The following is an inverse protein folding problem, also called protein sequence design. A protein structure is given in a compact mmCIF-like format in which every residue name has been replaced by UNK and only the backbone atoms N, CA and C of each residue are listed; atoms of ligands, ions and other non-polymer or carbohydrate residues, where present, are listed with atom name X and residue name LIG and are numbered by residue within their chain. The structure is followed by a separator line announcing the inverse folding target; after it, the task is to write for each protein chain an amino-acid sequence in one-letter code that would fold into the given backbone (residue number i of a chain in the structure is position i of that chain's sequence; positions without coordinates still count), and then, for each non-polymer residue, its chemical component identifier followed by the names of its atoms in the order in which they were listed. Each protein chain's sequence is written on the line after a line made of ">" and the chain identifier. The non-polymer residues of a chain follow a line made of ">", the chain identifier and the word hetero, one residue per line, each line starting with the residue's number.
data_IF_329353400521
#
_entry.id   IF_329353400521
#
_cell.length_a   1.000
_cell.length_b   1.000
_cell.length_c   1.000
_cell.angle_alpha   90.00
_cell.angle_beta   90.00
_cell.angle_gamma   90.00
#
_symmetry.space_group_name_H-M   'P 1'
#
loop_
_entity.id
_entity.type
_entity.pdbx_description
1 polymer ?
#
# COMPACT_ATOMS: atom_id res chain seq x y z
N UNK A 1 12.12 -2.56 -3.77
CA UNK A 1 11.88 -3.37 -5.02
C UNK A 1 11.56 -4.42 -4.62
N UNK A 2 10.22 -4.93 -5.29
CA UNK A 2 9.18 -5.83 -5.17
C UNK A 2 10.24 -6.75 -6.14
N UNK A 3 9.56 -7.72 -6.16
CA UNK A 3 10.33 -9.34 -6.96
C UNK A 3 9.49 -10.04 -8.15
N UNK A 4 7.86 -9.15 -8.17
CA UNK A 4 6.95 -9.54 -9.14
C UNK A 4 6.67 -10.99 -8.93
N UNK A 5 6.51 -11.70 -10.05
CA UNK A 5 6.61 -13.39 -9.89
C UNK A 5 7.19 -14.35 -9.69
N UNK A 6 8.78 -13.54 -9.00
CA UNK A 6 9.73 -14.27 -8.30
C UNK A 6 9.42 -14.30 -6.85
N UNK A 7 8.71 -13.59 -6.60
CA UNK A 7 8.61 -13.56 -5.30
C UNK A 7 7.05 -12.66 -4.54
N UNK A 8 7.19 -12.99 -3.00
CA UNK A 8 6.19 -12.16 -2.32
C UNK A 8 7.08 -10.97 -1.24
N UNK A 9 8.26 -10.94 -1.37
CA UNK A 9 9.09 -9.85 -0.22
C UNK A 9 9.45 -8.93 -1.37
N UNK A 10 9.54 -7.52 -0.36
CA UNK A 10 9.74 -6.16 -0.83
C UNK A 10 11.65 -6.20 -0.10
N UNK A 11 12.55 -5.61 -0.78
CA UNK A 11 13.67 -5.37 -0.24
C UNK A 11 14.39 -3.78 -0.61
N UNK A 12 15.05 -3.38 0.30
CA UNK A 12 15.64 -2.09 0.22
C UNK A 12 17.14 -2.10 -0.03
N UNK A 13 17.73 -1.67 -0.77
CA UNK A 13 18.71 -1.59 -0.97
C UNK A 13 19.78 0.00 -0.40
N UNK A 14 20.88 0.60 0.27
CA UNK A 14 20.83 1.63 -0.03
C UNK A 14 22.32 1.45 -1.03
N UNK A 15 21.87 2.12 -2.00
CA UNK A 15 23.15 2.73 -3.36
C UNK A 15 23.54 3.92 -3.02
N UNK A 16 23.76 4.75 -2.12
CA UNK A 16 24.79 5.73 -1.97
C UNK A 16 26.05 5.62 -2.78
N UNK A 17 26.70 4.50 -2.43
CA UNK A 17 27.90 4.36 -3.15
C UNK A 17 27.26 2.76 -4.24
N UNK A 18 26.92 3.52 -5.41
CA UNK A 18 26.57 2.67 -6.19
C UNK A 18 27.56 1.04 -6.63
N UNK A 19 28.99 1.32 -6.50
CA UNK A 19 30.07 0.44 -6.25
C UNK A 19 29.90 -0.76 -5.12
N UNK A 20 29.09 0.13 -3.81
CA UNK A 20 28.85 -1.15 -2.94
C UNK A 20 27.67 -1.16 -2.41
N UNK A 21 26.63 -1.50 -2.74
CA UNK A 21 25.04 -1.28 -2.48
C UNK A 21 25.06 -2.13 -1.54
N UNK A 22 24.35 -1.93 -0.07
CA UNK A 22 24.41 -2.08 1.08
C UNK A 22 22.71 -2.87 1.27
N UNK A 23 22.59 -3.99 1.83
CA UNK A 23 21.03 -4.79 1.95
C UNK A 23 20.34 -3.59 3.26
N UNK A 24 19.37 -3.36 3.29
CA UNK A 24 18.79 -2.50 4.68
C UNK A 24 17.82 -3.82 5.06
N UNK A 25 16.88 -4.09 4.50
CA UNK A 25 15.64 -5.01 5.08
C UNK A 25 15.00 -5.40 3.69
N UNK A 26 14.35 -6.32 4.45
CA UNK A 26 12.94 -6.61 3.42
C UNK A 26 12.01 -6.72 4.33
N UNK A 27 10.34 -6.86 3.59
CA UNK A 27 9.28 -7.33 3.90
C UNK A 27 8.29 -8.04 3.25
N UNK A 28 7.81 -8.64 3.62
CA UNK A 28 7.38 -8.82 5.45
C UNK A 28 8.75 -9.70 5.90
N UNK A 29 8.71 -9.63 7.56
CA UNK A 29 9.59 -9.90 8.08
C UNK A 29 9.23 -11.40 8.99
N UNK A 30 8.15 -11.19 9.28
CA UNK A 30 6.51 -11.97 9.55
C UNK A 30 6.24 -12.78 8.88
N UNK A 31 6.21 -14.63 9.16
CA UNK A 31 5.36 -15.32 8.56
C UNK A 31 3.86 -14.90 8.39
N UNK A 32 3.37 -14.47 9.52
CA UNK A 32 1.85 -14.62 9.17
C UNK A 32 1.46 -13.44 8.31
N UNK A 33 2.38 -12.24 7.98
CA UNK A 33 1.95 -11.61 7.00
C UNK A 33 2.48 -11.44 5.66
N UNK A 34 3.81 -12.44 5.39
CA UNK A 34 3.98 -13.19 4.00
C UNK A 34 3.04 -14.45 3.65
N UNK A 35 2.26 -14.73 4.67
CA UNK A 35 0.86 -15.61 3.68
C UNK A 35 -0.01 -14.89 3.46
N UNK A 36 -0.24 -13.72 3.93
CA UNK A 36 -1.53 -12.80 2.89
C UNK A 36 -1.07 -12.16 1.92
N UNK A 37 0.55 -11.73 1.93
CA UNK A 37 1.00 -11.07 0.86
C UNK A 37 0.44 -11.83 -0.39
N UNK A 38 0.26 -11.02 -1.62
CA UNK A 38 0.26 -11.83 -3.43
C UNK A 38 2.00 -11.60 -3.67
N UNK A 39 2.00 -11.71 -5.29
CA UNK A 39 3.02 -11.69 -5.51
C UNK A 39 3.36 -10.06 -5.70
N UNK A 40 4.57 -9.61 -5.04
CA UNK A 40 5.21 -8.56 -5.03
C UNK A 40 5.38 -7.49 -5.96
N UNK A 41 3.87 -7.04 -6.49
CA UNK A 41 3.72 -6.51 -8.25
C UNK A 41 3.54 -5.01 -7.99
N UNK A 42 3.12 -4.36 -6.63
CA UNK A 42 2.75 -3.21 -6.08
C UNK A 42 3.85 -2.46 -6.41
N UNK A 43 4.20 -1.05 -7.27
CA UNK A 43 6.11 -0.73 -7.04
C UNK A 43 5.54 0.81 -5.42
N UNK A 44 6.05 0.77 -4.81
CA UNK A 44 6.43 1.94 -3.88
C UNK A 44 5.73 3.05 -4.03
N UNK A 45 5.13 3.97 -3.80
CA UNK A 45 4.64 4.82 -3.70
C UNK A 45 5.57 5.55 -2.21
N UNK A 46 6.27 6.60 -2.20
CA UNK A 46 7.13 7.10 -1.37
C UNK A 46 6.51 8.76 -0.55
N UNK A 47 6.41 8.60 0.89
CA UNK A 47 6.47 9.62 1.13
C UNK A 47 6.35 10.08 2.58
N UNK A 48 6.06 11.23 3.23
CA UNK A 48 6.23 11.90 4.43
C UNK A 48 5.09 11.92 5.13
N UNK A 49 4.95 11.23 6.54
CA UNK A 49 3.76 10.96 6.99
C UNK A 49 4.59 12.11 8.38
N UNK A 50 2.92 11.92 9.07
CA UNK A 50 3.41 11.77 10.81
C UNK A 50 2.57 11.47 11.55
N UNK A 51 3.57 10.76 12.80
CA UNK A 51 2.69 9.52 13.31
C UNK A 51 3.05 9.95 15.00
N UNK A 52 2.02 9.35 15.93
CA UNK A 52 2.74 9.51 16.90
C UNK A 52 3.31 8.04 17.61
N UNK A 53 4.20 7.98 17.83
CA UNK A 53 5.00 7.33 18.47
C UNK A 53 6.14 8.09 20.25
N UNK A 54 5.10 6.72 21.11
CA UNK A 54 5.76 7.10 22.54
C UNK A 54 5.03 8.48 23.07
N UNK A 55 3.98 9.01 22.93
CA UNK A 55 3.01 10.20 22.96
C UNK A 55 3.89 11.33 22.32
N UNK A 56 4.89 11.19 21.37
CA UNK A 56 5.58 12.32 21.01
C UNK A 56 4.99 12.69 19.32
N UNK A 57 4.97 13.38 18.20
CA UNK A 57 4.86 13.18 16.96
C UNK A 57 6.16 13.07 16.24
N UNK A 58 5.75 12.38 15.70
CA UNK A 58 7.66 12.06 14.80
C UNK A 58 6.79 11.97 13.39
N UNK A 59 8.09 12.50 12.14
CA UNK A 59 7.66 12.23 11.05
C UNK A 59 8.89 11.31 9.96
N UNK A 60 7.55 10.62 9.30
CA UNK A 60 8.62 8.98 9.02
C UNK A 60 8.67 9.28 7.56
N UNK A 61 9.49 8.89 6.93
CA UNK A 61 9.41 8.33 5.51
C UNK A 61 9.04 7.28 5.13
N UNK A 62 7.96 6.87 4.14
CA UNK A 62 7.08 6.26 4.43
C UNK A 62 7.28 5.05 3.14
N UNK A 63 7.07 4.08 2.62
CA UNK A 63 6.42 3.53 1.76
C UNK A 63 5.08 2.85 1.98
N UNK A 64 4.45 3.52 0.56
CA UNK A 64 2.73 2.82 0.46
C UNK A 64 3.07 1.74 -0.39
N UNK A 65 2.34 0.42 0.10
CA UNK A 65 2.13 -0.66 -0.93
C UNK A 65 1.50 -1.25 -1.14
N UNK A 66 0.63 -1.83 -1.78
CA UNK A 66 -0.49 -2.64 -2.18
C UNK A 66 0.01 -4.10 -1.61
N UNK A 67 -0.95 -5.25 -1.39
CA UNK A 67 -0.54 -6.35 -0.97
C UNK A 67 -0.34 -7.38 -2.02
N UNK A 68 -0.12 -6.83 -2.89
CA UNK A 68 0.19 -7.77 -4.31
C UNK A 68 -0.31 -8.11 -5.32
N UNK A 69 -0.21 -9.39 -5.85
CA UNK A 69 -1.08 -9.96 -7.46
C UNK A 69 -1.23 -11.25 -6.63
N UNK A 70 -2.46 -11.76 -6.71
CA UNK A 70 -3.26 -12.82 -6.27
C UNK A 70 -3.75 -13.28 -8.21
N UNK A 71 -2.66 -14.89 -8.69
CA UNK A 71 -3.54 -14.93 -9.36
C UNK A 71 -4.59 -15.87 -9.48
N UNK A 72 -5.19 -16.03 -8.10
CA UNK A 72 -6.47 -16.48 -8.11
C UNK A 72 -8.01 -15.96 -8.13
N UNK A 73 -7.29 -14.77 -8.00
CA UNK A 73 -8.30 -13.10 -8.16
C UNK A 73 -8.42 -12.80 -9.93
N UNK A 74 -7.74 -13.02 -9.83
CA UNK A 74 -7.49 -12.64 -11.45
C UNK A 74 -8.88 -13.22 -12.18
N UNK A 75 -9.69 -14.66 -12.03
CA UNK A 75 -10.42 -15.12 -12.27
C UNK A 75 -11.92 -14.56 -12.52
N UNK A 76 -12.79 -14.80 -13.13
CA UNK A 76 -14.39 -14.41 -12.92
C UNK A 76 -14.52 -14.95 -11.55
N UNK A 77 -15.32 -14.00 -10.69
CA UNK A 77 -16.50 -14.63 -9.86
C UNK A 77 -15.62 -14.76 -9.06
N UNK A 78 -14.03 -14.80 -8.66
CA UNK A 78 -13.54 -15.20 -7.43
C UNK A 78 -13.22 -13.61 -6.97
N UNK A 79 -13.10 -14.01 -5.39
CA UNK A 79 -12.61 -13.09 -4.61
C UNK A 79 -10.42 -13.15 -4.16
N UNK A 80 -10.25 -12.44 -3.96
CA UNK A 80 -8.48 -13.13 -3.20
C UNK A 80 -8.39 -13.80 -2.17
N UNK A 81 -7.80 -14.61 -2.51
CA UNK A 81 -6.68 -15.84 -1.01
C UNK A 81 -5.97 -14.94 -0.48
N UNK A 82 -5.32 -13.99 -1.36
CA UNK A 82 -4.09 -13.47 -0.89
C UNK A 82 -4.33 -11.75 -1.53
N UNK A 83 -3.08 -10.70 -1.12
CA UNK A 83 -3.30 -9.85 -1.76
C UNK A 83 -4.04 -8.27 -1.29
N UNK A 84 -5.34 -8.86 -0.82
CA UNK A 84 -6.22 -8.26 -0.53
C UNK A 84 -6.00 -7.10 0.56
N UNK A 85 -4.79 -6.41 0.88
CA UNK A 85 -4.50 -5.78 2.26
C UNK A 85 -3.62 -4.69 1.48
N UNK A 86 -3.61 -3.47 2.44
CA UNK A 86 -2.32 -2.13 1.99
C UNK A 86 -1.72 -2.11 3.33
N UNK A 87 -0.19 -1.67 3.11
CA UNK A 87 0.57 -1.77 3.89
C UNK A 87 1.34 -0.17 3.73
N UNK A 88 1.39 0.52 5.09
CA UNK A 88 2.52 1.90 5.35
C UNK A 88 3.50 1.21 6.29
N UNK A 89 4.83 1.35 5.68
CA UNK A 89 6.07 0.61 6.51
C UNK A 89 7.35 2.01 6.24
N UNK A 90 7.68 1.87 6.98
CA UNK A 90 8.84 2.36 7.63
C UNK A 90 10.29 2.45 6.65
N UNK A 91 10.95 3.53 5.83
CA UNK A 91 11.40 3.40 4.51
C UNK A 91 13.06 2.64 5.55
N UNK A 92 12.81 3.46 6.33
CA UNK A 92 14.57 2.82 6.86
C UNK A 92 15.03 1.61 7.27
N UNK A 93 13.70 1.00 8.43
CA UNK A 93 13.53 -0.23 9.07
C UNK A 93 12.78 -1.35 8.13
N UNK A 94 12.04 -0.69 7.04
CA UNK A 94 11.51 -1.97 6.79
C UNK A 94 10.18 -2.72 8.00
N UNK A 95 10.05 -1.68 8.87
CA UNK A 95 8.64 -1.98 9.98
C UNK A 95 7.42 -1.61 9.27
N UNK A 96 6.49 -2.06 9.88
CA UNK A 96 5.07 -2.39 9.71
C UNK A 96 4.59 -1.23 10.56
N UNK A 97 4.17 0.09 10.06
CA UNK A 97 3.60 0.97 10.67
C UNK A 97 2.33 0.97 10.76
N UNK A 98 1.37 0.58 9.63
CA UNK A 98 0.08 0.31 9.64
C UNK A 98 0.01 -0.92 8.61
N UNK A 99 -1.39 -1.53 8.97
CA UNK A 99 -1.89 -2.08 7.70
C UNK A 99 -3.24 -2.00 7.99
N UNK A 100 -3.94 -1.65 6.56
CA UNK A 100 -5.43 -2.21 6.44
C UNK A 100 -5.87 -3.23 5.98
N UNK A 101 -6.67 -3.68 6.39
CA UNK A 101 -6.91 -5.17 6.35
C UNK A 101 -8.46 -5.62 6.71
N UNK A 102 -9.19 -6.38 6.04
CA UNK A 102 -10.47 -6.25 6.20
C UNK A 102 -11.84 -5.33 6.13
N UNK A 103 -11.15 -4.15 5.79
CA UNK A 103 -12.62 -3.18 5.22
C UNK A 103 -13.75 -3.91 4.36
N UNK A 104 -14.62 -3.68 4.68
CA UNK A 104 -15.60 -4.07 3.90
C UNK A 104 -15.89 -3.65 2.52
N UNK A 105 -15.35 -4.98 1.89
CA UNK A 105 -15.48 -5.06 0.40
C UNK A 105 -14.02 -5.04 -0.03
N UNK A 106 -13.34 -4.98 0.67
CA UNK A 106 -11.59 -5.29 0.30
C UNK A 106 -11.30 -6.43 0.36
N UNK A 107 -11.64 -7.10 -0.97
CA UNK A 107 -12.04 -8.68 -0.93
C UNK A 107 -11.26 -9.13 -2.30
N UNK A 108 -10.42 -7.93 -3.18
CA UNK A 108 -9.32 -8.29 -4.43
C UNK A 108 -8.05 -7.57 -3.99
N UNK A 109 -7.52 -8.13 -4.30
CA UNK A 109 -5.52 -7.94 -4.38
C UNK A 109 -5.26 -6.88 -4.88
N UNK A 110 -4.68 -6.11 -4.51
CA UNK A 110 -3.33 -4.54 -4.98
C UNK A 110 -2.68 -5.00 -5.55
N UNK A 111 -2.26 -5.18 -6.58
CA UNK A 111 -0.82 -5.21 -7.81
C UNK A 111 -0.46 -3.97 -8.26
N UNK A 112 -1.67 -3.10 -8.15
CA UNK A 112 -1.15 -1.81 -8.51
C UNK A 112 -0.32 -0.86 -8.17
N UNK A 113 0.60 0.02 -8.34
CA UNK A 113 1.00 1.28 -7.86
C UNK A 113 0.04 1.96 -6.73
N UNK A 114 0.39 2.03 -5.86
CA UNK A 114 -0.07 3.35 -5.55
C UNK A 114 0.35 4.88 -5.63
N UNK A 115 -1.01 5.43 -5.67
CA UNK A 115 -0.72 7.53 -5.98
C UNK A 115 -0.83 7.99 -4.42
N UNK A 116 0.12 9.02 -3.81
CA UNK A 116 0.09 9.44 -2.93
C UNK A 116 0.34 10.99 -2.96
N UNK A 117 -0.53 11.75 -2.14
CA UNK A 117 -1.14 13.05 -2.33
C UNK A 117 -0.90 13.63 -1.18
N UNK A 118 0.05 14.99 -1.46
CA UNK A 118 -0.61 15.80 -0.48
C UNK A 118 -1.34 16.84 -0.62
N UNK A 119 -2.59 17.19 -0.12
CA UNK A 119 -3.87 18.00 -0.86
C UNK A 119 -3.71 19.40 -0.02
N UNK A 120 -2.64 19.39 1.11
CA UNK A 120 -2.82 20.82 1.62
C UNK A 120 -1.44 21.59 1.67
N UNK A 121 -0.37 21.10 0.64
CA UNK A 121 0.67 21.47 0.37
C UNK A 121 1.95 21.65 1.39
N UNK A 122 1.70 21.05 2.48
CA UNK A 122 2.55 21.22 4.16
C UNK A 122 3.54 20.24 4.03
N UNK A 123 4.10 19.27 2.70
CA UNK A 123 4.93 18.47 2.40
C UNK A 123 4.80 17.02 3.41
N UNK A 124 3.61 17.14 3.58
CA UNK A 124 3.23 15.32 4.04
C UNK A 124 2.10 14.63 3.17
N UNK A 125 1.78 13.42 3.43
CA UNK A 125 0.86 12.73 2.25
C UNK A 125 -0.24 12.56 2.85
N UNK A 126 -0.96 13.25 2.54
CA UNK A 126 -2.80 13.04 3.34
C UNK A 126 -3.35 11.88 2.64
N UNK A 127 -3.35 11.51 1.55
CA UNK A 127 -4.38 10.64 1.12
C UNK A 127 -3.33 9.62 -0.10
N UNK A 128 -3.99 8.11 -0.13
CA UNK A 128 -3.00 7.53 -0.70
C UNK A 128 -4.22 6.84 -1.36
N UNK A 129 -4.06 6.45 -3.25
CA UNK A 129 -5.10 6.11 -3.93
C UNK A 129 -4.36 4.79 -4.64
N UNK A 130 -5.36 3.91 -4.79
CA UNK A 130 -5.08 2.65 -5.46
C UNK A 130 -6.28 1.94 -5.56
N UNK A 131 -5.50 1.53 -6.97
CA UNK A 131 -6.91 0.33 -7.88
C UNK A 131 -6.72 -1.26 -7.01
N UNK A 132 -7.71 -2.11 -7.02
CA UNK A 132 -7.31 -3.29 -7.05
C UNK A 132 -8.03 -4.36 -8.20
N UNK A 133 -8.30 -5.75 -8.23
CA UNK A 133 -8.27 -6.80 -9.14
C UNK A 133 -10.21 -6.31 -9.52
N UNK A 134 -10.64 -5.63 -8.83
CA UNK A 134 -12.31 -5.95 -8.95
C UNK A 134 -12.58 -4.34 -10.17
N UNK A 135 -11.67 -3.68 -10.45
CA UNK A 135 -11.78 -2.19 -10.96
C UNK A 135 -12.54 -1.33 -9.21
N UNK A 136 -12.10 -1.74 -8.45
CA UNK A 136 -12.58 -0.64 -7.16
C UNK A 136 -11.41 0.69 -6.71
N UNK A 137 -11.87 1.30 -7.05
CA UNK A 137 -10.56 2.54 -6.80
C UNK A 137 -10.76 2.57 -5.18
N UNK A 138 -9.84 2.34 -4.03
CA UNK A 138 -9.43 3.33 -2.86
C UNK A 138 -9.16 3.65 -2.53
N UNK A 139 -9.37 4.87 -1.53
CA UNK A 139 -8.44 6.10 -0.93
C UNK A 139 -8.30 5.53 0.27
N UNK A 140 -6.95 6.01 0.90
CA UNK A 140 -6.51 5.43 2.31
C UNK A 140 -6.01 6.97 2.34
N UNK A 141 -6.72 7.38 4.03
CA UNK A 141 -6.37 8.86 4.37
C UNK A 141 -5.50 8.69 5.60
N UNK A 142 -3.94 9.02 4.88
CA UNK A 142 -3.13 9.14 6.34
C UNK A 142 -2.87 10.44 6.93
N UNK A 143 -3.99 11.37 6.22
CA UNK A 143 -3.38 12.92 7.47
C UNK A 143 -3.15 12.95 8.89
N UNK A 144 -2.41 13.83 9.13
CA UNK A 144 -2.45 14.04 10.41
C UNK A 144 -3.48 15.52 10.61
N UNK A 145 -4.10 15.66 11.34
CA UNK A 145 -5.13 16.72 11.86
C UNK A 145 -4.50 17.39 13.59
N UNK A 146 -3.88 18.95 13.31
CA UNK A 146 -3.08 19.11 14.57
C UNK A 146 -4.14 19.43 15.20
N UNK A 147 -5.39 19.79 14.81
CA UNK A 147 -6.54 20.14 16.24
C UNK A 147 -6.86 18.65 17.06
N UNK A 148 -7.22 17.95 16.32
CA UNK A 148 -7.53 16.54 17.27
C UNK A 148 -6.20 15.70 17.20
N UNK A 149 -5.44 16.25 16.98
CA UNK A 149 -4.42 15.28 17.42
C UNK A 149 -4.37 13.50 16.52
N UNK A 150 -5.17 13.65 15.65
CA UNK A 150 -4.95 12.30 14.74
C UNK A 150 -4.24 11.22 14.39
N UNK A 151 -3.71 10.44 15.72
CA UNK A 151 -2.44 9.70 14.77
C UNK A 151 -2.64 8.02 13.93
N UNK A 152 -1.68 7.80 13.30
CA UNK A 152 -1.93 6.38 12.55
C UNK A 152 -3.11 5.39 12.99
N UNK A 153 -3.55 5.59 14.45
CA UNK A 153 -4.22 4.62 14.72
C UNK A 153 -5.65 5.24 13.82
N UNK A 154 -5.98 6.35 13.73
CA UNK A 154 -7.25 7.03 13.02
C UNK A 154 -7.30 7.03 11.57
N UNK A 155 -6.10 6.57 11.29
CA UNK A 155 -5.93 6.38 9.41
C UNK A 155 -6.98 5.24 9.27
N UNK A 156 -7.74 6.00 8.11
CA UNK A 156 -8.97 4.90 7.48
C UNK A 156 -8.99 4.45 6.00
N UNK A 157 -8.91 3.55 5.41
CA UNK A 157 -8.80 3.19 4.34
C UNK A 157 -10.93 2.63 3.95
N UNK A 158 -11.32 3.47 2.36
CA UNK A 158 -12.89 3.07 1.92
C UNK A 158 -12.19 3.25 0.93
N UNK A 159 -13.72 2.33 -0.39
CA UNK A 159 -12.96 2.30 -1.54
C UNK A 159 -14.21 4.04 -2.07
N UNK A 160 -13.47 4.39 -2.79
CA UNK A 160 -14.44 5.46 -3.17
C UNK A 160 -15.18 5.66 -4.77
N UNK A 161 -14.70 4.44 -5.16
CA UNK A 161 -15.36 3.85 -6.33
C UNK A 161 -15.39 2.32 -7.09
N UNK A 162 -16.30 2.21 -8.06
CA UNK A 162 -16.16 0.91 -8.31
C UNK A 162 -16.35 0.98 -10.15
N UNK A 163 -15.93 0.45 -10.78
CA UNK A 163 -15.95 0.57 -12.32
C UNK A 163 -17.56 -0.38 -12.51
N UNK A 164 -18.15 0.07 -13.28
CA UNK A 164 -19.52 -0.95 -14.22
C UNK A 164 -18.92 -2.18 -14.12
N UNK A 165 -19.92 -3.06 -13.57
CA UNK A 165 -19.47 -4.81 -14.18
C UNK A 165 -20.39 -4.51 -15.63
N UNK A 166 -19.80 -4.67 -16.26
CA UNK A 166 -20.35 -5.78 -17.88
C UNK A 166 -21.06 -7.08 -17.23
N UNK A 167 -21.30 -7.73 -17.71
CA UNK A 167 -22.05 -9.09 -17.03
C UNK A 167 -20.57 -10.41 -17.72
N UNK A 168 -20.04 -9.17 -18.13
CA UNK A 168 -19.23 -10.14 -19.20
C UNK A 168 -17.63 -10.23 -18.75
N UNK A 169 -16.97 -9.46 -18.24
CA UNK A 169 -15.68 -8.71 -17.95
C UNK A 169 -15.18 -8.50 -16.37
N UNK A 170 -14.27 -8.35 -15.99
CA UNK A 170 -13.58 -7.94 -14.75
C UNK A 170 -12.70 -6.87 -14.73
N UNK A 171 -13.19 -5.52 -14.67
CA UNK A 171 -12.38 -4.90 -15.10
C UNK A 171 -10.94 -4.34 -13.89
N UNK A 172 -9.45 -4.82 -14.59
CA UNK A 172 -8.98 -4.87 -13.20
C UNK A 172 -7.89 -3.74 -13.12
N UNK A 173 -7.50 -3.31 -12.05
CA UNK A 173 -6.33 -2.05 -12.39
C UNK A 173 -5.10 -2.45 -11.71
N UNK A 174 -4.04 -2.29 -12.54
CA UNK A 174 -2.83 -2.48 -12.92
C UNK A 174 -1.81 -1.44 -12.78
N UNK A 175 -2.51 -0.61 -12.90
CA UNK A 175 -1.46 0.65 -13.02
C UNK A 175 -1.98 1.92 -11.91
N UNK A 176 -0.95 2.71 -11.99
CA UNK A 176 -0.94 3.52 -10.81
C UNK A 176 -2.28 4.97 -10.89
N UNK A 177 -3.09 5.41 -10.28
CA UNK A 177 -3.96 6.30 -10.57
C UNK A 177 -3.40 7.11 -10.76
N UNK A 178 -3.97 8.31 -11.83
CA UNK A 178 -3.58 9.33 -12.57
C UNK A 178 -4.76 10.64 -11.11
N UNK A 179 -4.17 11.41 -10.39
CA UNK A 179 -4.85 12.22 -9.71
C UNK A 179 -4.26 13.89 -10.01
N UNK A 180 -5.44 14.84 -10.78
CA UNK A 180 -5.25 16.02 -10.96
C UNK A 180 -5.86 16.64 -9.99
#
# INVERSE_FOLDING_TARGET
>A
CGLRKGGKHYFALDITDTLSPKYLWEFPKTPGVLDRIGQSWSEPAIGRVKIEQGGDLVEKWVAFIGGGYDPYDEKKGTEATTGNIFFVIDILTGEMIKEFSGLVLMRHSFPAPPTAVDTNQDGYVDKVYVGDLAGQMWVFDVSFDEISKTSDSQWKGQRLFMAPKDLLEKHNCYYQPAVA
#
